data_IF_221827964343
#
_entry.id   IF_221827964343
#
_cell.length_a   1.000
_cell.length_b   1.000
_cell.length_c   1.000
_cell.angle_alpha   90.00
_cell.angle_beta   90.00
_cell.angle_gamma   90.00
#
_symmetry.space_group_name_H-M   'P 1'
#
loop_
_entity.id
_entity.type
_entity.pdbx_description
1 polymer ?
#
# COMPACT_ATOMS: atom_id res chain seq x y z
N UNK A 1 -15.25 8.34 -2.06
CA UNK A 1 -14.13 8.97 -1.05
C UNK A 1 -14.58 10.02 -0.12
N UNK A 2 -14.79 10.95 -1.22
CA UNK A 2 -15.40 12.20 -0.58
C UNK A 2 -16.72 12.33 0.10
N UNK A 3 -17.67 11.76 -0.33
CA UNK A 3 -18.73 11.48 0.80
C UNK A 3 -18.27 10.85 1.97
N UNK A 4 -17.60 9.61 2.62
CA UNK A 4 -16.65 9.60 3.47
C UNK A 4 -15.98 10.32 4.33
N UNK A 5 -15.91 11.23 3.54
CA UNK A 5 -15.11 12.30 4.51
C UNK A 5 -15.84 13.17 4.92
N UNK A 6 -17.58 13.62 4.85
CA UNK A 6 -18.30 14.22 4.60
C UNK A 6 -19.13 14.86 3.59
N UNK A 7 -18.10 14.88 2.17
CA UNK A 7 -19.02 15.85 0.99
C UNK A 7 -20.39 14.92 1.05
N UNK A 8 -21.30 15.63 0.03
CA UNK A 8 -22.33 14.85 -0.70
C UNK A 8 -22.14 14.10 -1.52
N UNK A 9 -23.27 13.31 -0.99
CA UNK A 9 -23.59 11.50 -2.18
C UNK A 9 -23.44 12.17 -3.16
N UNK A 10 -24.08 12.73 -4.02
CA UNK A 10 -23.36 12.98 -5.59
C UNK A 10 -22.62 14.83 -5.42
N UNK A 11 -20.83 14.77 -5.20
CA UNK A 11 -20.52 16.35 -5.24
C UNK A 11 -20.68 16.43 -7.22
N UNK A 12 -20.55 17.44 -7.14
CA UNK A 12 -19.92 18.03 -8.24
C UNK A 12 -19.17 17.59 -9.22
N UNK A 13 -19.23 17.65 -10.27
CA UNK A 13 -18.35 16.83 -11.54
C UNK A 13 -16.96 17.73 -11.24
N UNK A 14 -17.07 18.98 -11.37
CA UNK A 14 -15.75 20.16 -11.43
C UNK A 14 -14.89 19.54 -10.02
N UNK A 15 -15.54 19.30 -8.97
CA UNK A 15 -14.78 19.39 -7.32
C UNK A 15 -14.53 17.84 -7.21
N UNK A 16 -14.61 16.78 -8.46
CA UNK A 16 -14.04 14.95 -8.30
C UNK A 16 -12.96 15.09 -9.54
N UNK A 17 -13.35 16.74 -10.45
CA UNK A 17 -11.87 16.53 -11.69
C UNK A 17 -11.10 16.99 -10.85
N UNK A 18 -10.78 17.75 -10.14
CA UNK A 18 -10.22 18.88 -9.39
C UNK A 18 -9.37 17.63 -8.41
N UNK A 19 -10.26 16.76 -7.45
CA UNK A 19 -9.95 15.84 -6.92
C UNK A 19 -9.05 15.18 -6.78
N UNK A 20 -9.14 14.57 -8.21
CA UNK A 20 -8.20 13.59 -9.13
C UNK A 20 -6.94 13.77 -9.61
N UNK A 21 -7.28 15.54 -9.92
CA UNK A 21 -5.90 16.03 -9.96
C UNK A 21 -4.55 16.26 -9.11
N UNK A 22 -5.59 16.62 -7.67
CA UNK A 22 -4.54 17.05 -6.89
C UNK A 22 -4.60 15.89 -5.60
N UNK A 23 -5.24 14.53 -5.99
CA UNK A 23 -4.82 12.96 -5.44
C UNK A 23 -3.56 12.44 -6.04
N UNK A 24 -3.46 12.78 -8.46
CA UNK A 24 -2.19 12.57 -9.03
C UNK A 24 -1.11 13.60 -8.50
N UNK A 25 -1.22 14.77 -8.27
CA UNK A 25 0.18 15.65 -7.69
C UNK A 25 0.56 15.31 -6.25
N UNK A 26 -0.36 14.60 -5.83
CA UNK A 26 -0.02 14.11 -4.20
C UNK A 26 1.32 12.89 -4.17
N UNK A 27 0.39 12.01 -5.19
CA UNK A 27 0.76 10.63 -5.36
C UNK A 27 2.50 10.64 -6.10
N UNK A 28 2.21 11.62 -7.13
CA UNK A 28 3.95 12.01 -7.73
C UNK A 28 5.39 12.63 -6.94
N UNK A 29 4.60 13.24 -6.29
CA UNK A 29 5.51 13.97 -4.48
C UNK A 29 5.41 13.10 -3.98
N UNK A 30 5.34 12.14 -3.39
CA UNK A 30 5.42 10.87 -2.23
C UNK A 30 6.27 9.65 -3.27
N UNK A 31 5.96 9.86 -4.75
CA UNK A 31 6.87 8.91 -5.30
C UNK A 31 7.89 9.34 -5.67
N UNK A 32 8.32 10.16 -5.85
CA UNK A 32 9.72 10.86 -5.87
C UNK A 32 10.49 11.08 -4.66
N UNK A 33 9.83 10.70 -3.58
CA UNK A 33 10.93 10.79 -2.41
C UNK A 33 11.44 9.81 -2.06
N UNK A 34 10.04 8.68 -2.08
CA UNK A 34 10.45 6.98 -2.00
C UNK A 34 11.35 6.60 -3.16
N UNK A 35 11.21 7.21 -4.10
CA UNK A 35 12.60 6.32 -5.70
C UNK A 35 14.06 7.37 -4.90
N UNK A 36 14.01 9.11 -4.86
CA UNK A 36 14.94 9.60 -3.80
C UNK A 36 15.74 8.86 -3.01
N UNK A 37 15.25 8.28 -1.78
CA UNK A 37 15.28 7.29 -0.80
C UNK A 37 16.40 6.10 -1.25
N UNK A 38 15.43 5.61 -2.14
CA UNK A 38 15.80 3.86 -2.68
C UNK A 38 17.06 4.58 -3.30
N UNK A 39 17.39 5.39 -4.80
CA UNK A 39 18.79 5.91 -4.73
C UNK A 39 19.72 6.06 -3.99
N UNK A 40 19.76 6.65 -2.60
CA UNK A 40 20.52 7.09 -1.82
C UNK A 40 20.50 5.27 -1.52
N UNK A 41 20.01 4.39 -0.78
CA UNK A 41 20.43 3.07 -0.85
C UNK A 41 21.37 2.55 -1.88
N UNK A 42 20.35 2.35 -2.73
CA UNK A 42 21.60 1.60 -3.88
C UNK A 42 23.00 2.56 -3.91
N UNK A 43 23.61 2.91 -3.42
CA UNK A 43 24.90 3.76 -3.61
C UNK A 43 25.44 2.87 -2.22
N UNK A 44 24.31 2.22 -1.42
CA UNK A 44 25.26 1.47 -0.58
C UNK A 44 24.72 -0.20 -0.57
N UNK A 45 24.40 -0.79 -1.54
CA UNK A 45 23.64 -1.83 -1.87
C UNK A 45 23.43 -2.57 -3.81
N UNK A 46 23.92 -3.79 -3.92
CA UNK A 46 23.84 -4.31 -5.28
C UNK A 46 22.30 -4.49 -4.95
N UNK A 47 21.34 -4.55 -4.49
CA UNK A 47 19.91 -4.92 -4.48
C UNK A 47 19.16 -3.64 -5.36
N UNK A 48 18.06 -4.47 -5.99
CA UNK A 48 17.96 -4.96 -7.32
C UNK A 48 17.22 -3.09 -6.88
N UNK A 49 16.93 -2.68 -8.65
CA UNK A 49 16.32 -1.46 -8.90
C UNK A 49 14.35 -1.21 -8.76
N UNK A 50 14.01 -1.73 -7.44
CA UNK A 50 12.44 -1.49 -7.24
C UNK A 50 11.99 -0.49 -5.95
N UNK A 51 11.35 0.49 -6.17
CA UNK A 51 10.67 1.08 -4.67
C UNK A 51 9.84 -0.57 -4.05
N UNK A 52 10.41 -0.36 -2.24
CA UNK A 52 9.91 -1.12 -1.61
C UNK A 52 8.31 -0.15 -0.84
N UNK A 53 7.93 -1.31 0.03
CA UNK A 53 6.95 -0.56 1.02
C UNK A 53 7.57 0.56 2.09
N UNK A 54 8.80 0.27 2.71
CA UNK A 54 9.73 1.00 3.25
C UNK A 54 10.27 2.19 2.52
N UNK A 55 10.20 2.45 1.51
CA UNK A 55 10.44 3.90 0.68
C UNK A 55 9.54 4.37 1.03
N UNK A 56 8.08 3.71 0.33
CA UNK A 56 6.78 4.74 0.88
C UNK A 56 6.81 5.43 2.00
N UNK A 57 6.50 4.21 3.50
CA UNK A 57 6.22 4.95 4.49
C UNK A 57 7.56 5.78 4.99
N UNK A 58 8.69 6.06 4.12
CA UNK A 58 9.74 7.34 4.68
C UNK A 58 9.16 8.46 3.94
N UNK A 59 8.51 8.10 2.60
CA UNK A 59 7.80 9.77 2.48
C UNK A 59 7.14 10.25 3.24
N UNK A 60 5.90 9.46 4.44
CA UNK A 60 4.72 9.68 5.33
C UNK A 60 5.66 10.02 6.85
N UNK A 61 7.07 9.41 7.21
CA UNK A 61 7.46 9.56 8.31
C UNK A 61 7.21 10.86 9.50
N UNK A 62 6.73 11.39 8.64
CA UNK A 62 6.82 12.95 9.43
C UNK A 62 5.22 13.22 9.91
N UNK A 63 4.27 12.14 9.15
CA UNK A 63 2.87 12.23 10.12
C UNK A 63 2.94 11.28 10.98
N UNK A 64 2.96 11.12 11.81
CA UNK A 64 2.55 9.41 12.76
C UNK A 64 1.44 8.99 13.04
N UNK A 65 0.38 10.01 12.72
CA UNK A 65 -1.13 9.23 13.10
C UNK A 65 -1.33 8.13 11.69
N UNK A 66 -0.55 8.99 10.23
CA UNK A 66 -1.00 7.86 9.07
C UNK A 66 0.29 6.99 8.78
N UNK A 67 1.46 6.87 9.57
CA UNK A 67 2.39 6.28 9.51
C UNK A 67 1.86 5.07 10.16
N UNK A 68 1.51 5.24 11.79
CA UNK A 68 0.69 4.30 12.33
C UNK A 68 -0.10 3.45 12.00
N UNK A 69 -0.98 4.33 11.06
CA UNK A 69 -2.24 3.78 10.53
C UNK A 69 -1.65 2.75 8.84
N UNK A 70 -0.77 3.02 8.47
CA UNK A 70 -0.22 2.57 7.97
C UNK A 70 0.54 1.08 7.88
N UNK A 71 1.46 1.48 9.21
CA UNK A 71 1.66 0.23 9.76
C UNK A 71 0.74 -1.27 9.92
N UNK A 72 -0.58 -0.52 10.69
CA UNK A 72 -1.48 -1.67 10.98
C UNK A 72 -2.04 -2.57 10.15
N UNK A 73 -2.26 -1.56 9.02
CA UNK A 73 -2.55 -2.09 7.64
C UNK A 73 -1.72 -2.82 6.80
N UNK A 74 -0.55 -2.91 7.25
CA UNK A 74 0.61 -3.88 6.50
C UNK A 74 0.72 -5.14 7.55
N UNK A 75 0.61 -5.01 8.63
CA UNK A 75 0.10 -6.25 9.68
C UNK A 75 -0.76 -7.18 9.35
N UNK A 76 -2.41 -6.07 9.38
CA UNK A 76 -3.98 -7.03 8.82
C UNK A 76 -3.30 -8.06 7.36
N UNK A 77 -2.62 -6.80 6.50
CA UNK A 77 -2.41 -7.32 5.43
C UNK A 77 -1.29 -8.64 5.30
N UNK A 78 -0.36 -8.96 6.06
CA UNK A 78 0.30 -9.87 5.99
C UNK A 78 -0.50 -10.89 7.22
N UNK A 79 -1.56 -10.34 8.44
CA UNK A 79 -1.95 -11.66 8.08
C UNK A 79 -3.17 -12.40 7.54
N UNK A 80 -3.56 -11.84 6.78
CA UNK A 80 -4.52 -12.34 5.61
C UNK A 80 -3.69 -12.97 4.82
N UNK A 81 -2.37 -12.56 3.97
CA UNK A 81 -1.70 -13.16 3.43
C UNK A 81 -1.26 -14.77 4.23
N UNK A 82 -0.54 -14.99 5.04
CA UNK A 82 -0.56 -16.07 5.81
C UNK A 82 -2.02 -17.02 5.88
N UNK A 83 -2.66 -16.50 6.19
CA UNK A 83 -4.23 -17.24 6.14
C UNK A 83 -4.54 -17.96 4.95
N UNK A 84 -4.48 -17.18 3.99
CA UNK A 84 -4.89 -17.24 2.24
C UNK A 84 -3.71 -18.79 1.95
N UNK A 85 -2.33 -18.69 2.17
CA UNK A 85 -1.26 -19.80 2.42
C UNK A 85 -1.52 -20.88 2.94
N UNK A 86 -1.97 -20.54 4.43
CA UNK A 86 -2.78 -21.90 5.35
C UNK A 86 -3.69 -22.78 4.39
N UNK A 87 -5.07 -21.91 4.37
CA UNK A 87 -6.33 -22.52 3.38
C UNK A 87 -5.41 -22.84 2.50
N UNK A 88 -4.87 -22.60 1.54
CA UNK A 88 -4.39 -23.59 0.15
C UNK A 88 -3.91 -24.89 0.43
N UNK A 89 -2.48 -24.42 1.47
CA UNK A 89 -1.96 -25.67 1.80
C UNK A 89 -2.92 -27.00 2.01
N UNK A 90 -3.70 -27.05 2.97
CA UNK A 90 -5.02 -27.68 3.76
C UNK A 90 -5.43 -28.19 2.91
N UNK A 91 -5.96 -27.32 1.77
CA UNK A 91 -7.49 -28.51 0.70
C UNK A 91 -6.78 -28.91 -0.37
N UNK A 92 -4.91 -28.68 -0.49
CA UNK A 92 -4.09 -29.22 -1.43
C UNK A 92 -3.81 -31.35 -0.38
N UNK A 93 -3.85 -31.25 0.53
CA UNK A 93 -3.63 -32.05 1.36
C UNK A 93 -5.26 -32.95 1.92
N UNK A 94 -6.15 -32.42 1.93
CA UNK A 94 -7.18 -33.30 1.82
C UNK A 94 -7.70 -33.82 0.66
N UNK A 95 -7.71 -32.67 -0.64
CA UNK A 95 -7.57 -33.46 -2.18
C UNK A 95 -6.69 -34.68 -2.15
N UNK A 96 -5.40 -34.53 -1.42
CA UNK A 96 -4.42 -36.01 -1.54
C UNK A 96 -5.62 -37.09 -0.87
N UNK A 97 -5.62 -37.03 0.71
CA UNK A 97 -6.08 -37.97 1.34
C UNK A 97 -7.59 -38.86 0.60
N UNK A 98 -8.35 -38.14 -0.12
CA UNK A 98 -9.84 -38.45 -1.02
C UNK A 98 -9.45 -38.97 -2.03
N UNK A 99 -7.67 -38.77 -3.00
CA UNK A 99 -7.04 -40.16 -4.01
C UNK A 99 -6.36 -41.09 -3.64
N UNK A 100 -6.78 -41.75 -2.57
CA UNK A 100 -6.22 -42.86 -2.04
C UNK A 100 -7.05 -43.89 -1.41
#
# INVERSE_FOLDING_TARGET
MMYGFGDAAAPLPQSVSLMEDLVVDYLQRASEVAEERQRHVRRSSAEGARVKERDLLFAIRKDSRRLQRAQELLEVFDEQREARKTYAKDHEEYAKEESR
#
